data_IF_590965793501
#
_entry.id   IF_590965793501
#
_cell.length_a   1.000
_cell.length_b   1.000
_cell.length_c   1.000
_cell.angle_alpha   90.00
_cell.angle_beta   90.00
_cell.angle_gamma   90.00
#
_symmetry.space_group_name_H-M   'P 1'
#
loop_
_entity.id
_entity.type
_entity.pdbx_description
1 polymer ?
#
# COMPACT_ATOMS: atom_id res chain seq x y z
N UNK A 1 20.91 -9.40 15.31
CA UNK A 1 21.87 -9.56 14.53
C UNK A 1 20.89 -10.94 13.79
N UNK A 2 21.26 -11.04 12.46
CA UNK A 2 20.59 -12.06 11.37
C UNK A 2 21.55 -13.41 11.91
N UNK A 3 20.70 -14.17 12.06
CA UNK A 3 21.21 -15.45 11.87
C UNK A 3 21.81 -16.37 11.38
N UNK A 4 23.25 -16.69 11.09
CA UNK A 4 24.21 -17.14 10.26
C UNK A 4 24.48 -18.97 10.26
N UNK A 5 24.52 -19.34 9.18
CA UNK A 5 24.49 -20.51 9.11
C UNK A 5 26.37 -21.26 9.41
N UNK A 6 26.58 -22.36 9.13
CA UNK A 6 27.97 -22.96 9.56
C UNK A 6 29.41 -22.61 8.92
N UNK A 7 28.63 -21.50 7.63
CA UNK A 7 29.41 -20.63 6.47
C UNK A 7 29.67 -19.33 6.37
N UNK A 8 28.58 -18.88 7.81
CA UNK A 8 28.76 -17.37 7.94
C UNK A 8 27.61 -16.59 6.79
N UNK A 9 26.55 -17.58 6.54
CA UNK A 9 25.89 -16.69 5.54
C UNK A 9 24.29 -16.40 5.85
N UNK A 10 23.70 -15.72 6.21
CA UNK A 10 22.44 -15.79 5.91
C UNK A 10 21.43 -16.30 5.25
N UNK A 11 20.08 -16.44 5.85
CA UNK A 11 19.30 -16.94 5.00
C UNK A 11 18.91 -16.57 3.68
N UNK A 12 18.66 -15.35 3.96
CA UNK A 12 19.24 -14.39 2.72
C UNK A 12 20.01 -14.20 1.53
N UNK A 13 21.38 -14.41 1.91
CA UNK A 13 22.35 -14.52 1.16
C UNK A 13 22.02 -16.25 0.42
N UNK A 14 21.77 -16.76 1.11
CA UNK A 14 22.11 -18.40 0.99
C UNK A 14 20.62 -18.48 -0.10
N UNK A 15 19.60 -18.03 0.02
CA UNK A 15 18.76 -17.93 -1.09
C UNK A 15 18.94 -16.90 -2.13
N UNK A 16 19.69 -15.86 -2.15
CA UNK A 16 19.96 -15.73 -3.29
C UNK A 16 21.22 -16.28 -4.19
N UNK A 17 22.22 -17.07 -3.60
CA UNK A 17 23.12 -17.77 -3.76
C UNK A 17 22.80 -18.49 -4.82
N UNK A 18 21.36 -19.43 -4.71
CA UNK A 18 20.51 -20.35 -5.16
C UNK A 18 19.96 -20.06 -6.07
N UNK A 19 19.65 -18.07 -6.57
CA UNK A 19 18.76 -17.83 -7.29
C UNK A 19 17.51 -18.02 -7.25
N UNK A 20 17.09 -17.59 -5.95
CA UNK A 20 16.16 -17.65 -5.50
C UNK A 20 15.53 -16.30 -4.87
N UNK A 21 15.44 -15.38 -5.70
CA UNK A 21 14.90 -13.97 -5.64
C UNK A 21 13.85 -13.90 -5.02
N UNK A 22 12.82 -14.12 -4.93
CA UNK A 22 11.68 -13.86 -4.73
C UNK A 22 11.68 -14.36 -3.12
N UNK A 23 12.47 -15.18 -2.50
CA UNK A 23 12.54 -15.69 -0.60
C UNK A 23 13.44 -14.92 -0.47
N UNK A 24 14.00 -14.15 -1.30
CA UNK A 24 15.22 -12.81 -0.56
C UNK A 24 14.28 -11.64 -0.55
N UNK A 25 13.34 -11.35 -1.35
CA UNK A 25 12.63 -10.17 -1.39
C UNK A 25 11.63 -10.18 -0.49
N UNK A 26 11.23 -11.29 0.20
CA UNK A 26 10.31 -11.53 1.19
C UNK A 26 10.76 -11.83 2.27
N UNK A 27 12.31 -12.21 2.37
CA UNK A 27 12.96 -12.35 3.72
C UNK A 27 13.06 -11.25 4.13
N UNK A 28 13.87 -10.33 3.26
CA UNK A 28 14.07 -8.58 3.14
C UNK A 28 13.45 -7.46 3.23
N UNK A 29 11.87 -8.21 2.90
CA UNK A 29 11.11 -6.97 3.18
C UNK A 29 10.07 -7.75 4.67
N UNK A 30 10.50 -8.22 5.52
CA UNK A 30 9.72 -8.88 6.45
C UNK A 30 9.42 -7.97 7.57
N UNK A 31 8.59 -7.57 7.98
CA UNK A 31 8.70 -6.70 9.34
C UNK A 31 7.94 -7.59 10.09
N UNK A 32 8.66 -8.15 11.31
CA UNK A 32 8.32 -8.52 12.82
C UNK A 32 7.61 -8.09 13.39
N UNK A 33 6.60 -8.96 14.77
CA UNK A 33 5.54 -8.17 15.68
C UNK A 33 6.77 -7.67 16.57
N UNK A 34 8.33 -8.42 16.48
CA UNK A 34 8.79 -7.99 17.51
C UNK A 34 9.77 -6.50 17.36
N UNK A 35 9.81 -6.23 16.10
CA UNK A 35 10.23 -4.99 15.87
C UNK A 35 9.38 -3.72 15.82
N UNK A 36 8.13 -4.22 15.82
CA UNK A 36 6.52 -3.31 16.39
C UNK A 36 7.17 -3.01 17.70
N UNK A 37 7.11 -3.83 19.02
CA UNK A 37 7.03 -3.95 19.98
C UNK A 37 9.05 -3.21 20.70
N UNK A 38 9.72 -3.42 20.00
CA UNK A 38 10.97 -2.74 20.28
C UNK A 38 10.45 -1.06 19.93
N UNK A 39 10.25 -0.38 19.07
CA UNK A 39 9.77 0.61 18.75
C UNK A 39 8.14 1.36 20.60
N UNK A 40 7.46 0.48 20.01
CA UNK A 40 6.45 0.91 20.71
C UNK A 40 6.48 0.46 22.59
N UNK A 41 7.38 0.18 22.82
CA UNK A 41 8.00 -0.54 24.48
C UNK A 41 9.31 -1.25 24.60
N UNK A 42 10.24 -0.07 24.44
CA UNK A 42 12.16 -0.31 24.65
C UNK A 42 12.10 -1.40 25.55
N UNK A 43 13.21 -2.41 25.54
CA UNK A 43 13.59 -3.02 26.63
C UNK A 43 15.04 -2.36 26.53
N UNK A 44 15.76 -2.20 28.23
CA UNK A 44 17.22 -1.57 28.16
C UNK A 44 17.47 -3.08 28.97
N UNK A 45 18.37 -3.79 29.32
CA UNK A 45 18.92 -5.03 30.23
C UNK A 45 17.87 -5.77 29.88
N UNK A 46 17.00 -6.07 29.06
CA UNK A 46 15.42 -7.03 29.38
C UNK A 46 14.56 -6.47 30.03
N UNK A 47 14.43 -5.50 30.45
CA UNK A 47 13.34 -4.76 31.54
C UNK A 47 12.89 -3.48 30.76
N UNK A 48 11.57 -3.28 30.91
CA UNK A 48 11.03 -2.55 29.87
C UNK A 48 11.02 -1.13 30.16
N UNK A 49 11.52 0.00 29.55
CA UNK A 49 11.56 1.60 29.93
C UNK A 49 10.85 2.37 29.88
N UNK A 50 10.20 3.43 30.83
CA UNK A 50 9.43 4.55 30.64
C UNK A 50 8.08 3.35 31.25
N UNK A 51 7.47 4.33 31.68
CA UNK A 51 6.42 4.03 32.34
C UNK A 51 4.72 3.82 31.93
N UNK A 52 4.86 3.97 30.30
CA UNK A 52 4.00 3.89 29.42
C UNK A 52 3.80 2.60 29.30
N UNK A 53 2.32 2.11 29.44
CA UNK A 53 2.02 0.50 28.92
C UNK A 53 1.18 1.02 27.73
N UNK A 54 0.76 -0.12 26.52
CA UNK A 54 0.13 0.21 25.53
C UNK A 54 -0.49 -1.14 25.15
N UNK A 55 -1.75 -1.61 24.62
CA UNK A 55 -2.36 -2.67 24.54
C UNK A 55 -1.92 -3.38 23.22
N UNK A 56 -1.93 -4.82 23.71
CA UNK A 56 -1.28 -5.80 23.06
C UNK A 56 -1.81 -5.71 21.29
N UNK A 57 -3.58 -5.08 21.22
CA UNK A 57 -3.97 -4.90 19.92
C UNK A 57 -3.40 -3.34 19.25
N UNK A 58 -2.23 -2.19 19.79
CA UNK A 58 -1.95 -1.17 19.36
C UNK A 58 -0.89 -2.55 18.48
N UNK A 59 0.00 -3.31 19.36
CA UNK A 59 1.13 -3.37 18.41
C UNK A 59 0.91 -4.27 17.26
N UNK A 60 -0.49 -5.51 17.61
CA UNK A 60 -1.08 -5.77 16.36
C UNK A 60 -1.11 -4.91 15.03
N UNK A 61 -2.26 -4.15 15.48
CA UNK A 61 -2.90 -2.64 14.40
C UNK A 61 -1.87 -2.66 13.79
N UNK A 62 -0.43 -1.72 14.32
CA UNK A 62 0.65 -1.16 13.92
C UNK A 62 1.10 -2.52 13.20
N UNK A 63 1.57 -3.38 13.60
CA UNK A 63 1.99 -4.50 12.33
C UNK A 63 1.53 -4.79 11.41
N UNK A 64 -0.12 -5.22 11.62
CA UNK A 64 -0.97 -5.41 10.46
C UNK A 64 -0.90 -4.29 9.28
N UNK A 65 -0.28 -2.91 9.56
CA UNK A 65 -0.24 -2.07 8.74
C UNK A 65 1.03 -2.30 8.20
N UNK A 66 2.12 -2.24 8.96
CA UNK A 66 3.25 -2.37 8.42
C UNK A 66 3.69 -3.35 7.21
N UNK A 67 3.32 -4.49 7.91
CA UNK A 67 3.35 -5.85 7.34
C UNK A 67 2.39 -6.36 5.95
N UNK A 68 1.35 -5.33 5.78
CA UNK A 68 0.69 -5.58 4.67
C UNK A 68 1.58 -4.95 3.22
N UNK A 69 0.80 -5.62 1.95
CA UNK A 69 0.72 -4.92 0.63
C UNK A 69 -0.35 -3.93 0.62
N UNK A 70 -1.05 -3.50 1.58
CA UNK A 70 -2.40 -1.99 1.54
C UNK A 70 -1.98 -1.22 1.46
N UNK A 71 -1.54 -0.13 0.27
CA UNK A 71 -1.03 0.80 0.67
C UNK A 71 -1.78 2.08 -0.02
N UNK A 72 -3.08 1.59 -0.36
CA UNK A 72 -3.88 2.15 -0.76
C UNK A 72 -4.91 3.13 -0.24
N UNK A 73 -4.76 4.90 0.06
CA UNK A 73 -5.36 5.60 0.70
C UNK A 73 -6.44 5.63 1.77
N UNK A 74 -7.63 5.24 0.85
CA UNK A 74 -8.52 4.54 1.55
C UNK A 74 -8.81 3.33 2.27
N UNK A 75 -8.20 2.22 2.11
CA UNK A 75 -8.12 1.27 2.74
C UNK A 75 -7.34 1.40 4.02
N UNK A 76 -6.06 2.04 4.09
CA UNK A 76 -5.44 2.63 5.41
C UNK A 76 -6.11 3.59 6.09
N UNK A 77 -7.04 4.25 5.20
CA UNK A 77 -7.94 5.39 6.69
C UNK A 77 -9.45 4.02 6.36
N UNK A 78 -9.54 3.00 6.13
CA UNK A 78 -10.44 2.49 6.65
C UNK A 78 -10.31 1.21 8.00
N UNK A 79 -8.74 1.46 8.17
CA UNK A 79 -8.35 0.48 9.25
C UNK A 79 -8.17 1.41 10.37
N UNK A 80 -7.51 2.83 10.24
CA UNK A 80 -7.25 3.81 10.87
C UNK A 80 -8.83 4.10 11.64
N UNK A 81 -10.33 3.76 10.88
CA UNK A 81 -11.23 4.33 11.40
C UNK A 81 -11.80 3.27 12.36
N UNK A 82 -11.69 2.03 11.65
CA UNK A 82 -11.83 0.40 12.66
C UNK A 82 -11.33 0.65 13.71
N UNK A 83 -10.28 0.93 13.80
CA UNK A 83 -9.10 1.10 15.02
C UNK A 83 -10.11 1.91 16.07
N UNK A 84 -10.21 1.39 17.44
CA UNK A 84 -11.04 2.25 18.49
C UNK A 84 -10.06 3.65 19.19
N UNK A 85 -8.97 3.09 19.11
CA UNK A 85 -8.11 4.32 19.60
C UNK A 85 -7.27 4.71 18.82
N UNK A 86 -7.31 4.89 17.63
CA UNK A 86 -6.83 5.39 16.75
C UNK A 86 -6.45 6.81 16.90
N UNK A 87 -6.98 7.54 17.67
CA UNK A 87 -6.58 8.88 17.97
C UNK A 87 -6.42 8.72 19.45
N UNK A 88 -6.89 8.13 20.14
CA UNK A 88 -5.57 7.98 21.54
C UNK A 88 -4.56 7.74 21.28
N UNK A 89 -4.25 7.04 20.67
CA UNK A 89 -3.06 6.52 20.50
C UNK A 89 -2.32 7.17 19.10
N UNK A 90 -2.98 8.11 18.45
CA UNK A 90 -2.12 8.37 17.12
C UNK A 90 -0.33 8.68 16.98
N UNK A 91 -0.39 9.20 18.26
CA UNK A 91 1.13 9.93 18.55
C UNK A 91 1.82 8.69 18.16
N UNK A 92 2.02 7.77 19.18
CA UNK A 92 2.75 6.53 18.66
C UNK A 92 2.39 5.72 17.89
N UNK A 93 1.51 5.55 17.35
CA UNK A 93 1.23 4.99 15.93
C UNK A 93 1.94 5.48 14.78
N UNK A 94 1.65 6.89 14.56
CA UNK A 94 2.91 7.39 13.94
C UNK A 94 4.38 7.63 13.92
N UNK A 95 5.00 7.62 15.40
CA UNK A 95 6.46 7.30 15.83
C UNK A 95 6.36 6.00 15.37
N UNK A 96 5.67 4.80 15.94
CA UNK A 96 6.60 3.74 15.66
C UNK A 96 6.79 3.30 14.06
N UNK A 97 5.41 3.48 13.47
CA UNK A 97 6.09 3.68 11.68
C UNK A 97 6.42 4.35 11.07
N UNK A 98 6.38 5.83 11.77
CA UNK A 98 8.08 6.76 11.30
C UNK A 98 9.18 5.77 11.12
N UNK A 99 9.36 5.00 12.69
CA UNK A 99 10.68 5.11 13.07
C UNK A 99 11.40 3.47 12.23
N UNK A 100 10.07 2.61 11.94
CA UNK A 100 10.33 1.67 10.87
C UNK A 100 10.95 1.94 9.31
N UNK A 101 10.31 2.98 8.97
CA UNK A 101 10.30 3.46 8.07
C UNK A 101 12.16 3.69 7.94
N UNK A 102 12.31 4.93 9.17
CA UNK A 102 13.93 5.45 9.29
C UNK A 102 14.78 4.25 9.05
N UNK A 103 14.04 3.20 9.68
CA UNK A 103 15.15 1.74 9.64
C UNK A 103 15.19 1.16 8.29
N UNK A 104 14.45 1.08 7.48
CA UNK A 104 14.96 1.10 5.95
C UNK A 104 15.73 1.68 5.21
N UNK A 105 15.84 3.19 5.72
CA UNK A 105 16.45 4.03 4.87
C UNK A 105 18.00 3.80 5.78
N UNK A 106 18.34 3.60 6.93
CA UNK A 106 19.43 3.27 7.68
C UNK A 106 20.08 1.84 7.50
N UNK A 107 19.91 1.37 6.42
CA UNK A 107 20.36 -0.38 6.18
C UNK A 107 21.67 -0.15 5.48
N UNK A 108 23.03 -0.94 5.52
CA UNK A 108 23.75 -0.80 4.44
C UNK A 108 23.58 -0.69 3.10
N UNK A 109 22.40 -1.28 2.72
CA UNK A 109 21.59 -1.15 1.30
C UNK A 109 20.37 -0.61 1.88
N UNK A 110 19.42 0.21 0.96
CA UNK A 110 18.59 1.26 1.61
C UNK A 110 17.43 0.55 0.88
N UNK A 111 16.77 -0.13 1.27
CA UNK A 111 15.47 -0.60 1.25
C UNK A 111 14.24 0.23 0.35
N UNK A 112 14.39 0.60 -0.58
CA UNK A 112 13.48 1.81 -1.36
C UNK A 112 12.05 1.26 -1.98
N UNK A 113 11.75 0.01 -1.66
CA UNK A 113 10.76 -0.35 -1.85
C UNK A 113 10.06 -0.12 -0.87
N UNK A 114 10.31 -0.86 0.60
CA UNK A 114 10.19 -0.30 1.68
C UNK A 114 9.91 0.60 2.20
N UNK A 115 10.63 1.58 1.79
CA UNK A 115 10.47 2.76 2.06
C UNK A 115 9.96 3.48 1.86
N UNK A 116 9.11 3.47 0.03
CA UNK A 116 8.59 3.97 -0.25
C UNK A 116 6.94 3.46 0.08
N UNK A 117 6.61 1.96 0.33
CA UNK A 117 5.13 1.65 1.10
C UNK A 117 5.31 2.03 2.53
N UNK A 118 6.16 2.27 3.49
CA UNK A 118 6.12 2.62 5.10
C UNK A 118 5.34 3.89 4.80
N UNK A 119 6.25 4.91 3.85
CA UNK A 119 6.18 6.20 3.73
C UNK A 119 4.67 6.78 3.34
N UNK A 120 4.13 5.42 2.47
CA UNK A 120 2.84 5.96 1.96
C UNK A 120 2.05 5.64 3.33
N UNK A 121 2.12 4.58 3.72
CA UNK A 121 0.97 4.58 5.07
C UNK A 121 1.19 5.77 5.72
N UNK A 122 2.42 5.97 6.30
CA UNK A 122 2.92 7.05 7.13
C UNK A 122 2.00 8.08 7.01
N UNK A 123 2.71 8.63 5.53
CA UNK A 123 1.35 10.13 5.07
C UNK A 123 0.13 9.85 5.01
N UNK A 124 -0.75 8.66 4.42
CA UNK A 124 -1.73 8.89 5.13
C UNK A 124 -2.48 8.56 5.89
N UNK A 125 -1.69 8.22 6.93
CA UNK A 125 -1.97 8.09 8.19
C UNK A 125 -2.01 9.54 8.86
N UNK A 126 -0.53 10.33 8.50
CA UNK A 126 -0.67 11.33 8.94
C UNK A 126 -1.89 12.79 8.51
N UNK A 127 -2.47 12.03 7.28
CA UNK A 127 -3.30 13.71 6.56
C UNK A 127 -4.35 12.63 7.34
N UNK A 128 -5.15 11.87 7.50
CA UNK A 128 -6.06 11.13 8.16
C UNK A 128 -6.67 11.91 9.49
N UNK A 129 -5.60 11.58 10.66
CA UNK A 129 -5.18 12.15 11.73
C UNK A 129 -5.35 13.91 11.64
N UNK A 130 -4.38 14.26 10.84
CA UNK A 130 -4.87 15.70 10.77
C UNK A 130 -6.68 16.17 10.33
N UNK A 131 -7.05 15.57 9.51
CA UNK A 131 -8.27 15.81 9.25
C UNK A 131 -9.05 15.20 10.17
N UNK A 132 -9.38 14.67 11.30
CA UNK A 132 -10.17 14.08 12.34
C UNK A 132 -9.61 15.16 13.02
N UNK A 133 -8.38 15.44 13.72
CA UNK A 133 -8.50 16.84 14.48
C UNK A 133 -8.96 17.91 14.17
N UNK A 134 -9.01 18.57 13.10
CA UNK A 134 -9.75 19.44 12.46
C UNK A 134 -10.90 19.29 12.29
N UNK A 135 -12.13 17.89 12.76
CA UNK A 135 -13.58 17.98 13.23
C UNK A 135 -13.88 17.40 14.07
N UNK A 136 -13.39 17.79 15.22
CA UNK A 136 -13.93 17.72 16.61
C UNK A 136 -15.39 17.25 16.75
N UNK A 137 -16.50 17.56 15.71
CA UNK A 137 -17.83 17.49 16.39
C UNK A 137 -18.31 16.21 15.48
N UNK A 138 -17.89 15.41 15.46
CA UNK A 138 -17.61 14.11 14.52
C UNK A 138 -16.93 12.92 15.36
N UNK A 139 -17.16 11.95 15.68
CA UNK A 139 -16.54 10.92 16.07
C UNK A 139 -14.99 10.51 14.90
N UNK A 140 -14.13 9.93 15.63
CA UNK A 140 -12.79 9.59 14.87
C UNK A 140 -13.34 8.55 13.71
N UNK A 141 -13.92 7.63 13.28
CA UNK A 141 -14.38 6.98 12.61
C UNK A 141 -15.29 7.96 11.97
N UNK A 142 -16.61 8.70 11.77
CA UNK A 142 -17.06 9.06 10.76
C UNK A 142 -16.06 10.15 10.63
N UNK A 143 -15.81 11.10 11.03
CA UNK A 143 -14.56 12.17 10.61
C UNK A 143 -13.49 11.23 9.42
N UNK A 144 -13.07 9.97 9.88
CA UNK A 144 -11.85 9.43 8.79
C UNK A 144 -12.73 8.84 7.57
N UNK A 145 -14.11 8.22 7.96
CA UNK A 145 -14.83 8.16 6.50
C UNK A 145 -15.26 9.27 5.67
N UNK A 146 -15.72 10.19 6.00
CA UNK A 146 -15.76 11.57 5.33
C UNK A 146 -14.07 11.63 5.11
N UNK A 147 -13.13 11.63 5.08
CA UNK A 147 -12.15 12.05 4.74
C UNK A 147 -11.98 11.04 3.43
N UNK A 148 -12.05 9.51 3.84
CA UNK A 148 -12.08 8.78 2.55
C UNK A 148 -13.48 9.20 1.20
N UNK A 149 -14.72 9.77 1.60
CA UNK A 149 -15.03 10.29 0.83
C UNK A 149 -14.89 11.15 -0.52
N UNK A 150 -14.20 12.15 0.59
CA UNK A 150 -13.69 13.29 0.00
C UNK A 150 -12.50 12.81 -1.16
N UNK A 151 -11.77 12.20 -0.62
CA UNK A 151 -10.25 11.67 -1.62
C UNK A 151 -11.07 10.69 -2.46
N UNK A 152 -12.42 9.95 -2.17
CA UNK A 152 -13.04 9.42 -3.27
C UNK A 152 -13.71 9.81 -4.27
N UNK A 153 -13.74 11.30 -4.25
CA UNK A 153 -14.97 11.90 -4.97
C UNK A 153 -14.71 11.94 -6.52
N UNK A 154 -15.56 11.74 -7.49
CA UNK A 154 -15.83 11.23 -8.66
C UNK A 154 -16.78 12.16 -9.62
N UNK A 155 -16.17 13.06 -10.22
CA UNK A 155 -17.66 14.05 -11.11
C UNK A 155 -17.48 13.47 -12.66
N UNK A 156 -19.00 13.73 -13.22
CA UNK A 156 -18.83 13.53 -14.70
C UNK A 156 -17.39 14.04 -15.00
N UNK A 157 -17.56 13.30 -16.33
CA UNK A 157 -16.27 13.28 -17.11
C UNK A 157 -14.62 13.24 -16.59
N UNK A 158 -14.80 12.91 -15.55
CA UNK A 158 -13.88 12.15 -14.32
C UNK A 158 -12.62 11.07 -15.12
N UNK A 159 -11.95 10.52 -15.76
CA UNK A 159 -11.77 9.54 -16.22
C UNK A 159 -11.03 8.87 -14.87
N UNK A 160 -10.91 9.09 -13.65
CA UNK A 160 -9.94 8.57 -12.67
C UNK A 160 -10.68 9.77 -11.45
N UNK A 161 -10.49 8.97 -10.14
CA UNK A 161 -10.60 9.47 -8.93
C UNK A 161 -10.07 10.54 -8.53
N UNK A 162 -10.21 11.81 -9.53
CA UNK A 162 -9.18 12.98 -9.33
C UNK A 162 -8.27 13.79 -7.52
N UNK A 163 -9.29 13.86 -7.12
CA UNK A 163 -8.46 13.93 -5.64
C UNK A 163 -7.64 12.70 -5.27
N UNK A 164 -8.36 11.60 -5.02
CA UNK A 164 -6.97 10.61 -4.86
C UNK A 164 -5.67 10.44 -5.41
N UNK A 165 -5.97 11.20 -6.89
CA UNK A 165 -4.78 10.63 -8.14
C UNK A 165 -3.93 12.20 -7.37
N UNK A 166 -4.24 13.13 -7.34
CA UNK A 166 -3.61 14.08 -6.37
C UNK A 166 -2.95 14.21 -5.22
N UNK A 167 -3.48 13.24 -4.55
CA UNK A 167 -3.11 12.98 -3.16
C UNK A 167 -2.05 12.23 -3.08
N UNK A 168 -1.90 11.00 -4.10
CA UNK A 168 -0.87 9.94 -4.30
C UNK A 168 0.09 10.53 -4.94
N UNK A 169 0.03 11.42 -5.80
CA UNK A 169 1.27 12.51 -6.36
C UNK A 169 1.95 12.77 -5.45
N UNK A 170 0.84 14.10 -4.37
CA UNK A 170 1.55 14.53 -3.09
C UNK A 170 2.46 13.80 -1.97
N UNK A 171 2.04 12.66 -1.77
CA UNK A 171 2.81 11.55 -0.92
C UNK A 171 3.99 11.18 -1.91
N UNK A 172 4.10 10.99 -3.28
CA UNK A 172 5.58 10.56 -3.79
C UNK A 172 6.32 12.21 -3.87
N UNK A 173 5.85 13.10 -4.02
CA UNK A 173 6.49 14.67 -4.24
C UNK A 173 7.12 14.87 -2.50
N UNK A 174 6.28 13.97 -1.26
CA UNK A 174 6.62 14.71 0.17
C UNK A 174 7.46 13.45 0.18
N UNK A 175 8.05 12.48 -0.62
CA UNK A 175 8.64 11.25 -0.02
C UNK A 175 10.04 11.63 0.00
N UNK A 176 10.71 11.48 1.63
CA UNK A 176 12.19 12.14 1.61
C UNK A 176 13.51 11.66 1.41
N UNK A 177 13.42 10.24 0.40
CA UNK A 177 14.49 10.11 0.00
C UNK A 177 14.76 10.31 -1.58
N UNK A 178 14.71 11.66 -1.82
CA UNK A 178 14.96 12.11 -3.31
C UNK A 178 15.77 11.63 -4.54
N UNK A 179 16.97 11.20 -3.59
CA UNK A 179 17.97 10.83 -4.38
C UNK A 179 18.40 9.44 -4.69
N UNK A 180 17.40 8.83 -4.95
CA UNK A 180 16.82 7.62 -5.09
C UNK A 180 17.03 7.29 -6.69
N UNK A 181 17.79 6.64 -7.48
CA UNK A 181 17.08 6.01 -8.80
C UNK A 181 15.90 5.75 -8.49
N UNK A 182 15.40 4.24 -7.61
CA UNK A 182 13.67 3.82 -7.29
C UNK A 182 13.17 5.87 -7.59
N UNK A 183 13.11 6.35 -6.80
CA UNK A 183 12.78 7.71 -6.68
C UNK A 183 12.05 8.64 -8.16
N UNK A 184 13.50 8.37 -8.55
CA UNK A 184 13.62 9.61 -9.88
C UNK A 184 13.11 8.69 -10.86
N UNK A 185 12.83 7.37 -11.21
CA UNK A 185 11.80 6.58 -11.46
C UNK A 185 10.67 6.51 -11.94
N UNK A 186 10.03 6.39 -10.67
CA UNK A 186 8.93 6.57 -10.32
C UNK A 186 8.14 8.30 -10.48
N UNK A 187 8.69 9.28 -10.07
CA UNK A 187 8.33 10.45 -11.09
C UNK A 187 8.56 10.58 -12.55
N UNK A 188 9.45 10.61 -12.78
CA UNK A 188 9.67 10.24 -14.18
C UNK A 188 8.25 9.55 -14.95
N UNK A 189 7.95 8.64 -14.33
CA UNK A 189 6.61 7.51 -14.76
C UNK A 189 5.27 8.33 -14.72
N UNK A 190 5.03 8.75 -13.42
CA UNK A 190 4.36 9.58 -12.80
C UNK A 190 3.82 10.92 -14.09
N UNK A 191 5.27 11.46 -14.30
CA UNK A 191 4.69 13.00 -15.47
C UNK A 191 4.48 12.59 -16.77
N UNK A 192 4.53 11.11 -16.72
CA UNK A 192 4.12 10.44 -18.05
C UNK A 192 2.46 10.55 -18.60
N UNK A 193 1.72 10.80 -17.14
CA UNK A 193 0.10 11.04 -17.69
C UNK A 193 -0.20 12.15 -16.35
N UNK A 194 -0.85 13.22 -17.02
CA UNK A 194 -1.53 14.51 -16.94
C UNK A 194 -2.15 13.64 -15.56
N UNK A 195 -2.23 14.90 -14.02
CA UNK A 195 -3.25 14.31 -13.36
C UNK A 195 -4.97 14.54 -13.57
N UNK A 196 -5.46 13.17 -13.25
CA UNK A 196 -6.49 12.41 -13.40
C UNK A 196 -6.98 12.44 -14.74
N UNK A 197 -5.64 11.87 -15.60
CA UNK A 197 -5.54 10.76 -16.45
C UNK A 197 -5.11 9.95 -16.38
N UNK A 198 -5.16 8.43 -17.06
CA UNK A 198 -4.49 6.83 -17.28
C UNK A 198 -3.12 6.77 -17.88
N UNK A 199 -2.35 5.91 -17.25
CA UNK A 199 -2.44 5.43 -15.83
C UNK A 199 -2.44 6.87 -14.33
N UNK A 200 -2.92 6.32 -13.58
CA UNK A 200 -3.48 6.94 -12.56
C UNK A 200 -2.41 6.71 -11.63
N UNK A 201 -1.81 7.93 -10.55
CA UNK A 201 -0.59 7.45 -9.90
C UNK A 201 -0.82 6.50 -8.88
N UNK A 202 -1.60 5.77 -8.85
CA UNK A 202 -1.78 4.37 -8.24
C UNK A 202 -1.22 3.37 -8.89
N UNK A 203 -1.53 3.96 -10.02
CA UNK A 203 -1.12 2.36 -10.80
C UNK A 203 0.29 2.69 -11.08
N UNK A 204 0.75 3.66 -11.56
CA UNK A 204 2.58 3.47 -11.09
C UNK A 204 3.04 3.49 -9.87
N UNK A 205 2.38 3.62 -8.65
CA UNK A 205 3.08 3.76 -7.30
C UNK A 205 2.88 1.56 -7.32
N UNK A 206 2.04 0.63 -8.00
CA UNK A 206 1.58 -0.32 -7.53
C UNK A 206 2.37 -1.10 -8.42
N UNK A 207 3.18 -0.79 -9.96
CA UNK A 207 3.79 -1.38 -10.48
C UNK A 207 5.05 -1.27 -10.03
N UNK A 208 5.46 0.25 -9.42
CA UNK A 208 6.76 0.62 -8.99
C UNK A 208 7.10 -0.42 -7.76
N UNK A 209 6.13 -0.68 -7.05
CA UNK A 209 6.11 -1.57 -5.73
C UNK A 209 6.29 -3.10 -5.43
N UNK A 210 5.42 -3.50 -6.29
CA UNK A 210 4.75 -5.34 -6.51
C UNK A 210 5.30 -5.67 -8.05
N UNK A 211 6.08 -4.55 -9.20
CA UNK A 211 6.04 -5.14 -10.66
C UNK A 211 5.53 -4.58 -11.38
N UNK A 212 5.47 -4.48 -12.72
CA UNK A 212 5.13 -4.10 -14.15
C UNK A 212 3.44 -4.96 -14.18
N UNK A 213 4.02 -5.98 -13.99
CA UNK A 213 3.15 -7.35 -14.44
C UNK A 213 1.86 -7.30 -13.67
N UNK A 214 1.66 -6.68 -11.95
CA UNK A 214 0.87 -7.01 -11.21
C UNK A 214 -0.64 -6.30 -11.83
N UNK A 215 -0.31 -4.98 -12.28
CA UNK A 215 -1.22 -4.33 -12.95
C UNK A 215 -2.00 -4.95 -14.58
N UNK A 216 -1.59 -5.79 -15.01
CA UNK A 216 -1.71 -6.55 -16.40
C UNK A 216 -2.53 -7.56 -15.64
N UNK A 217 -2.46 -8.80 -14.73
CA UNK A 217 -2.66 -9.53 -13.94
C UNK A 217 -3.77 -9.75 -12.48
N UNK A 218 -3.93 -8.66 -12.50
CA UNK A 218 -5.11 -8.55 -11.13
C UNK A 218 -5.70 -7.64 -11.11
N UNK A 219 -6.88 -7.36 -11.00
CA UNK A 219 -7.72 -7.10 -10.71
C UNK A 219 -8.30 -5.62 -9.26
N UNK A 220 -8.31 -4.77 -9.05
CA UNK A 220 -8.31 -4.19 -8.10
C UNK A 220 -9.41 -3.66 -7.84
N UNK A 221 -9.63 -3.73 -6.74
CA UNK A 221 -10.28 -2.85 -6.15
C UNK A 221 -10.90 -1.44 -6.35
N UNK A 222 -12.22 -0.69 -7.17
CA UNK A 222 -11.88 0.68 -7.59
C UNK A 222 -11.95 1.83 -6.15
N UNK A 223 -11.92 1.18 -5.01
CA UNK A 223 -12.33 1.68 -4.08
C UNK A 223 -11.02 1.94 -3.07
N UNK A 224 -10.74 0.72 -2.68
CA UNK A 224 -9.29 0.41 -1.60
C UNK A 224 -8.29 -0.21 -1.91
N UNK A 225 -7.86 -0.20 -3.57
CA UNK A 225 -6.99 -0.77 -3.99
C UNK A 225 -6.00 -2.37 -3.73
N UNK A 226 -7.48 -3.15 -2.98
CA UNK A 226 -7.38 -4.38 -2.93
C UNK A 226 -7.15 -5.10 -4.26
N UNK A 227 -6.14 -6.20 -4.82
CA UNK A 227 -6.04 -7.50 -5.58
C UNK A 227 -6.83 -8.40 -5.57
N UNK A 228 -7.48 -8.68 -6.96
CA UNK A 228 -8.49 -9.63 -6.64
C UNK A 228 -9.82 -9.67 -6.57
N UNK A 229 -10.42 -8.40 -7.25
CA UNK A 229 -12.03 -8.10 -7.11
C UNK A 229 -12.71 -8.88 -7.87
N UNK A 230 -13.15 -9.43 -6.95
CA UNK A 230 -14.21 -10.24 -8.10
C UNK A 230 -15.84 -9.64 -8.57
N UNK A 231 -16.14 -8.74 -7.46
CA UNK A 231 -17.26 -8.06 -7.44
C UNK A 231 -17.59 -7.01 -8.27
N UNK A 232 -18.36 -6.48 -9.02
CA UNK A 232 -18.45 -6.20 -10.30
C UNK A 232 -19.59 -5.02 -10.33
N UNK A 233 -19.82 -4.15 -10.37
CA UNK A 233 -20.95 -3.01 -11.27
C UNK A 233 -21.75 -4.04 -12.16
N UNK A 234 -23.02 -4.18 -12.00
CA UNK A 234 -23.80 -4.74 -13.33
C UNK A 234 -23.93 -3.76 -14.32
N UNK A 235 -24.10 -2.68 -14.54
CA UNK A 235 -24.29 -1.48 -15.68
C UNK A 235 -22.46 -1.74 -16.06
N UNK A 236 -21.55 -0.41 -15.00
CA UNK A 236 -20.48 -0.11 -15.60
C UNK A 236 -19.16 -1.13 -15.79
N UNK A 237 -19.40 -2.36 -14.63
CA UNK A 237 -18.72 -3.19 -14.78
C UNK A 237 -17.34 -2.89 -13.59
N UNK A 238 -17.94 -1.60 -12.61
CA UNK A 238 -16.27 -1.28 -12.00
C UNK A 238 -16.14 -2.43 -10.68
N UNK A 239 -14.92 -2.83 -10.72
CA UNK A 239 -15.02 -3.63 -9.69
C UNK A 239 -14.86 -3.57 -8.07
N UNK A 240 -14.97 -4.22 -7.52
CA UNK A 240 -14.68 -4.18 -5.64
C UNK A 240 -14.37 -5.83 -4.96
N UNK A 241 -13.65 -5.34 -4.19
CA UNK A 241 -13.34 -6.65 -3.40
C UNK A 241 -14.60 -6.96 -2.59
N UNK A 242 -15.30 -6.21 -2.14
CA UNK A 242 -16.29 -6.67 -1.17
C UNK A 242 -17.89 -5.68 -1.16
N UNK A 243 -18.55 -6.30 -0.77
CA UNK A 243 -19.82 -5.61 -0.49
C UNK A 243 -19.50 -4.10 0.09
N UNK A 244 -19.20 -4.24 1.26
CA UNK A 244 -19.02 -2.98 1.72
C UNK A 244 -18.12 -1.41 0.71
N UNK A 245 -16.88 -2.17 0.27
CA UNK A 245 -16.63 -0.83 -0.68
C UNK A 245 -17.41 -0.28 -1.84
N UNK A 246 -18.15 -1.61 -2.52
CA UNK A 246 -19.46 -1.14 -3.13
C UNK A 246 -20.68 -0.31 -2.44
N UNK A 247 -20.60 -0.40 -1.47
CA UNK A 247 -21.64 0.51 -0.57
C UNK A 247 -20.86 1.89 0.13
N UNK A 248 -20.32 1.93 0.37
CA UNK A 248 -19.50 2.67 0.73
C UNK A 248 -19.48 4.18 -0.51
N UNK A 249 -18.71 3.09 -1.76
CA UNK A 249 -18.57 3.91 -3.05
C UNK A 249 -20.33 4.30 -3.47
N UNK A 250 -21.32 3.79 -3.35
CA UNK A 250 -22.16 4.12 -4.31
C UNK A 250 -22.86 5.72 -4.08
N UNK A 251 -22.85 6.27 -2.87
CA UNK A 251 -23.06 7.69 -2.64
C UNK A 251 -22.66 8.55 -4.34
N UNK A 252 -20.89 8.08 -4.09
CA UNK A 252 -20.58 8.90 -5.52
C UNK A 252 -20.43 8.25 -6.34
N UNK A 253 -20.38 6.99 -6.98
CA UNK A 253 -20.31 6.29 -7.91
C UNK A 253 -21.94 6.14 -8.83
N UNK A 254 -22.96 6.10 -7.82
CA UNK A 254 -24.44 5.75 -9.02
C UNK A 254 -24.24 7.72 -9.17
N UNK A 255 -23.72 8.77 -9.32
CA UNK A 255 -23.34 9.63 -10.02
C UNK A 255 -23.01 9.65 -11.44
N UNK A 256 -22.01 8.90 -11.54
CA UNK A 256 -21.39 8.87 -12.54
C UNK A 256 -21.62 7.27 -13.18
N UNK A 257 -22.07 6.00 -12.99
CA UNK A 257 -21.95 4.82 -13.18
C UNK A 257 -22.65 4.77 -14.41
N UNK A 258 -23.49 5.80 -15.32
CA UNK A 258 -23.70 5.84 -16.79
C UNK A 258 -22.43 6.27 -17.37
N UNK A 259 -22.04 7.20 -16.72
CA UNK A 259 -20.89 8.14 -17.96
C UNK A 259 -19.33 6.49 -17.94
N UNK A 260 -19.45 5.84 -17.04
CA UNK A 260 -18.76 4.97 -17.03
C UNK A 260 -18.24 3.52 -17.63
N UNK A 261 -19.78 3.41 -18.37
CA UNK A 261 -19.55 2.28 -19.55
C UNK A 261 -18.72 2.30 -20.45
N UNK A 262 -18.24 1.16 -20.31
CA UNK A 262 -16.69 1.12 -21.32
C UNK A 262 -15.80 1.41 -21.24
N UNK A 263 -15.36 2.66 -20.76
CA UNK A 263 -14.01 3.40 -20.00
C UNK A 263 -13.29 2.98 -19.17
N UNK A 264 -13.49 1.79 -18.50
CA UNK A 264 -12.78 1.26 -17.05
C UNK A 264 -11.94 -0.07 -17.91
N UNK A 265 -12.06 -0.40 -18.75
CA UNK A 265 -11.04 -1.79 -19.28
C UNK A 265 -9.60 -1.00 -19.27
N UNK A 266 -8.70 -1.18 -18.72
CA UNK A 266 -7.52 -1.10 -19.24
C UNK A 266 -7.00 -1.33 -20.80
N UNK A 267 -7.09 -0.55 -21.38
CA UNK A 267 -5.97 -1.22 -22.80
C UNK A 267 -4.76 -2.07 -22.94
N UNK A 268 -5.45 -3.52 -22.95
CA UNK A 268 -4.95 -4.16 -22.86
C UNK A 268 -4.14 -4.47 -24.26
N UNK A 269 -2.70 -3.80 -24.00
CA UNK A 269 -1.96 -3.95 -25.11
C UNK A 269 -2.00 -5.12 -25.10
N UNK A 270 -2.49 -6.17 -27.09
CA UNK A 270 -2.21 -7.13 -26.91
C UNK A 270 -1.90 -8.18 -26.48
N UNK A 271 -3.50 -9.53 -26.02
CA UNK A 271 -3.16 -10.87 -26.30
C UNK A 271 -1.74 -11.62 -26.05
N UNK A 272 -0.95 -11.47 -24.93
CA UNK A 272 -0.07 -12.29 -24.82
C UNK A 272 -0.59 -13.00 -23.61
N UNK A 273 -1.23 -13.07 -23.07
CA UNK A 273 -1.50 -14.41 -22.31
C UNK A 273 -1.39 -15.71 -22.84
N UNK A 274 0.37 -16.36 -22.22
CA UNK A 274 0.33 -17.18 -22.68
C UNK A 274 -0.13 -18.38 -22.18
N UNK A 275 -0.95 -19.00 -22.64
CA UNK A 275 -2.00 -20.22 -21.98
C UNK A 275 -0.84 -20.67 -20.54
N UNK A 276 -1.88 -21.59 -19.95
CA UNK A 276 -0.87 -22.68 -19.01
C UNK A 276 -0.52 -23.64 -19.62
N UNK A 277 -1.17 -23.83 -20.81
CA UNK A 277 -0.62 -25.10 -21.43
C UNK A 277 0.59 -24.97 -22.22
N UNK A 278 0.51 -23.89 -22.70
CA UNK A 278 1.86 -22.70 -23.31
C UNK A 278 2.98 -23.31 -22.76
N UNK A 279 2.69 -22.48 -21.61
CA UNK A 279 3.98 -22.45 -20.06
C UNK A 279 4.34 -23.73 -19.55
N UNK A 280 3.52 -25.15 -19.48
CA UNK A 280 3.83 -26.23 -19.50
C UNK A 280 4.40 -26.88 -20.74
N UNK A 281 4.32 -26.47 -22.06
CA UNK A 281 5.06 -27.38 -23.07
C UNK A 281 6.11 -26.28 -23.22
N UNK A 282 6.86 -25.08 -23.03
CA UNK A 282 7.81 -24.71 -22.80
C UNK A 282 8.93 -25.06 -21.67
N UNK A 283 8.13 -25.30 -20.36
CA UNK A 283 9.08 -26.18 -19.96
C UNK A 283 9.34 -27.87 -19.94
N UNK A 284 8.32 -28.50 -20.85
CA UNK A 284 8.63 -29.44 -21.08
C UNK A 284 10.24 -29.69 -22.59
N UNK A 285 10.39 -28.37 -23.29
CA UNK A 285 11.38 -28.06 -24.11
C UNK A 285 12.67 -27.89 -23.55
N UNK A 286 12.84 -27.71 -21.99
CA UNK A 286 14.14 -27.35 -21.23
C UNK A 286 14.74 -28.47 -20.49
N UNK A 287 14.16 -30.32 -20.79
CA UNK A 287 15.04 -31.10 -20.59
C UNK A 287 15.75 -30.87 -21.80
N UNK A 288 17.51 -30.31 -21.54
CA UNK A 288 18.68 -30.95 -22.04
C UNK A 288 19.33 -31.01 -20.99
#
# INVERSE_FOLDING_TARGET
MYSVNSIGKTASELAAFVGHHECVAVINNHISVELIEEFLRPKINGEYVGGEEYPDELATFIHSLCGSHEVHPVKIIFRFSKYPDSITYKKKILYVIDRIFERQLRCKESNEIMSLKLWLILFFMRETAKYVESNPGKSPEEASLQYARMISAWNEGDVVRRPLDILLRNAVVAFPYKHSLFYDTLVKSLNKSPVGQRPSAYEYIVQSLFGQRIVAVCQFCSVCGHPGAKKRCPQCKLSYCSQECQKFDWPIHKKVCTSLNGNQELATGTNNMISMDDLQAQIAQIDV
#
